data_IF_466757153236
#
_entry.id   IF_466757153236
#
_cell.length_a   1.000
_cell.length_b   1.000
_cell.length_c   1.000
_cell.angle_alpha   90.00
_cell.angle_beta   90.00
_cell.angle_gamma   90.00
#
_symmetry.space_group_name_H-M   'P 1'
#
loop_
_entity.id
_entity.type
_entity.pdbx_description
1 polymer ?
#
# COMPACT_ATOMS: atom_id res chain seq x y z
N UNK A 1 -75.86 29.80 26.61
CA UNK A 1 -75.25 28.85 25.24
C UNK A 1 -74.00 29.09 24.76
N UNK A 2 -73.06 28.97 25.37
CA UNK A 2 -71.87 29.70 24.61
C UNK A 2 -70.63 29.01 25.65
N UNK A 3 -70.12 28.41 25.72
CA UNK A 3 -68.72 27.34 26.84
C UNK A 3 -68.49 26.11 26.70
N UNK A 4 -69.28 25.18 25.60
CA UNK A 4 -68.64 24.27 24.92
C UNK A 4 -68.01 23.96 23.91
N UNK A 5 -67.56 25.22 23.13
CA UNK A 5 -66.82 25.37 21.74
C UNK A 5 -65.59 25.47 21.28
N UNK A 6 -64.86 25.74 22.74
CA UNK A 6 -63.65 26.29 22.97
C UNK A 6 -62.53 25.07 23.52
N UNK A 7 -62.99 24.05 23.89
CA UNK A 7 -62.47 22.98 24.47
C UNK A 7 -61.87 22.43 23.44
N UNK A 8 -62.54 22.33 22.10
CA UNK A 8 -62.27 20.95 21.20
C UNK A 8 -61.23 21.56 19.59
N UNK A 9 -60.79 22.80 20.62
CA UNK A 9 -59.85 23.24 19.38
C UNK A 9 -57.99 23.80 20.10
N UNK A 10 -58.27 23.51 21.05
CA UNK A 10 -56.86 23.58 21.67
C UNK A 10 -55.94 22.06 22.00
N UNK A 11 -56.93 21.21 21.36
CA UNK A 11 -56.06 19.73 21.96
C UNK A 11 -55.31 19.02 20.56
N UNK A 12 -55.67 19.42 19.99
CA UNK A 12 -54.51 18.89 18.42
C UNK A 12 -53.09 19.50 17.99
N UNK A 13 -52.79 20.72 18.40
CA UNK A 13 -51.75 21.75 18.42
C UNK A 13 -50.55 21.15 18.64
N UNK A 14 -50.30 20.61 20.25
CA UNK A 14 -49.77 19.91 21.05
C UNK A 14 -49.51 18.75 20.98
N UNK A 15 -49.84 17.86 20.55
CA UNK A 15 -49.30 16.53 19.77
C UNK A 15 -48.08 16.36 18.92
N UNK A 16 -48.94 17.34 17.62
CA UNK A 16 -48.00 17.45 17.12
C UNK A 16 -46.28 18.28 17.20
N UNK A 17 -46.48 18.72 18.03
CA UNK A 17 -44.91 19.19 18.82
C UNK A 17 -44.23 18.31 19.22
N UNK A 18 -44.98 17.63 20.00
CA UNK A 18 -43.56 16.59 20.90
C UNK A 18 -43.20 15.28 19.85
N UNK A 19 -44.28 14.97 19.06
CA UNK A 19 -44.01 13.97 18.25
C UNK A 19 -42.51 14.67 17.02
N UNK A 20 -43.40 15.71 16.80
CA UNK A 20 -42.17 16.42 15.76
C UNK A 20 -40.79 16.77 16.47
N UNK A 21 -40.62 17.57 17.90
CA UNK A 21 -39.64 17.19 18.35
C UNK A 21 -38.59 15.89 18.68
N UNK A 22 -39.22 15.14 19.19
CA UNK A 22 -39.05 13.33 19.17
C UNK A 22 -38.06 12.72 17.59
N UNK A 23 -38.97 13.47 16.44
CA UNK A 23 -38.49 12.66 15.64
C UNK A 23 -36.85 13.92 14.67
N UNK A 24 -37.45 15.15 15.20
CA UNK A 24 -36.19 15.93 14.93
C UNK A 24 -34.69 15.60 16.04
N UNK A 25 -35.04 15.45 16.67
CA UNK A 25 -33.89 14.67 18.22
C UNK A 25 -33.46 13.48 17.82
N UNK A 26 -34.46 12.42 17.09
CA UNK A 26 -33.87 11.20 16.34
C UNK A 26 -32.81 11.37 14.93
N UNK A 27 -33.40 12.33 14.05
CA UNK A 27 -32.56 12.83 12.96
C UNK A 27 -31.00 13.33 13.20
N UNK A 28 -31.12 14.49 13.95
CA UNK A 28 -29.84 14.90 14.28
C UNK A 28 -28.84 14.28 15.17
N UNK A 29 -29.76 12.83 16.40
CA UNK A 29 -28.39 11.95 16.44
C UNK A 29 -28.14 11.24 15.21
N UNK A 30 -29.08 10.58 14.31
CA UNK A 30 -28.12 9.54 13.03
C UNK A 30 -27.23 10.48 12.51
N UNK A 31 -28.00 11.84 11.84
CA UNK A 31 -26.59 12.58 11.71
C UNK A 31 -25.14 13.02 11.98
N UNK A 32 -25.37 13.20 13.56
CA UNK A 32 -24.75 13.52 14.47
C UNK A 32 -23.31 11.73 14.00
N UNK A 33 -24.48 10.81 14.59
CA UNK A 33 -23.39 9.23 14.39
C UNK A 33 -22.79 8.92 12.99
N UNK A 34 -23.89 9.52 11.62
CA UNK A 34 -23.52 9.44 10.31
C UNK A 34 -22.04 10.46 9.99
N UNK A 35 -22.02 11.15 10.71
CA UNK A 35 -20.95 12.32 10.49
C UNK A 35 -19.73 11.78 11.45
N UNK A 36 -19.92 11.31 12.34
CA UNK A 36 -18.93 10.39 13.53
C UNK A 36 -18.07 9.68 12.33
N UNK A 37 -18.87 8.78 12.07
CA UNK A 37 -18.33 7.63 10.89
C UNK A 37 -17.69 8.13 9.95
N UNK A 38 -18.18 9.11 9.35
CA UNK A 38 -17.58 9.74 8.11
C UNK A 38 -16.14 9.83 8.40
N UNK A 39 -16.21 10.73 9.47
CA UNK A 39 -14.93 11.79 9.89
C UNK A 39 -14.20 10.65 10.58
N UNK A 40 -14.39 9.41 10.75
CA UNK A 40 -13.45 8.51 11.44
C UNK A 40 -12.57 7.33 10.47
N UNK A 41 -13.47 7.36 9.49
CA UNK A 41 -13.47 6.67 7.95
C UNK A 41 -12.30 7.56 7.31
N UNK A 42 -12.55 8.83 7.17
CA UNK A 42 -11.83 9.88 6.10
C UNK A 42 -10.19 9.80 7.07
N UNK A 43 -10.15 10.01 8.23
CA UNK A 43 -9.22 9.91 9.24
C UNK A 43 -8.39 8.50 9.09
N UNK A 44 -9.13 7.24 8.94
CA UNK A 44 -8.38 6.36 9.10
C UNK A 44 -8.04 6.15 7.51
N UNK A 45 -8.54 6.66 6.38
CA UNK A 45 -8.01 6.76 5.13
C UNK A 45 -6.71 7.46 5.16
N UNK A 46 -6.36 8.73 5.53
CA UNK A 46 -5.73 9.81 5.27
C UNK A 46 -4.36 9.10 6.16
N UNK A 47 -4.03 8.77 7.14
CA UNK A 47 -3.19 8.04 7.94
C UNK A 47 -3.14 6.58 7.48
N UNK A 48 -3.50 5.41 6.62
CA UNK A 48 -3.57 4.62 5.89
C UNK A 48 -2.45 4.87 4.76
N UNK A 49 -2.83 6.75 3.84
CA UNK A 49 -1.85 7.11 2.39
C UNK A 49 -0.84 7.43 3.50
N UNK A 50 -0.73 8.66 4.44
CA UNK A 50 0.42 8.83 4.78
C UNK A 50 1.29 7.73 5.08
N UNK A 51 0.93 6.84 5.50
CA UNK A 51 1.97 5.85 5.91
C UNK A 51 2.00 4.60 4.88
N UNK A 52 1.19 4.67 3.71
CA UNK A 52 2.24 4.11 2.29
C UNK A 52 2.85 4.88 1.92
N UNK A 53 3.17 6.14 1.71
CA UNK A 53 3.56 7.29 1.28
C UNK A 53 4.96 7.22 1.77
N UNK A 54 5.12 7.08 2.64
CA UNK A 54 6.65 6.87 3.72
C UNK A 54 7.31 5.37 3.52
N UNK A 55 6.19 4.67 3.22
CA UNK A 55 6.94 2.88 2.77
C UNK A 55 7.42 3.23 1.09
N UNK A 56 6.39 3.87 0.47
CA UNK A 56 6.84 4.72 -1.04
C UNK A 56 8.46 5.28 -1.03
N UNK A 57 8.75 5.93 -0.18
CA UNK A 57 9.92 6.55 0.06
C UNK A 57 10.96 5.80 0.24
N UNK A 58 10.54 4.64 1.22
CA UNK A 58 11.39 4.13 1.38
C UNK A 58 12.09 2.39 0.55
N UNK A 59 10.97 2.34 -0.23
CA UNK A 59 11.05 1.46 -1.81
C UNK A 59 11.72 2.12 -2.49
N UNK A 60 11.03 3.33 -2.74
CA UNK A 60 12.47 4.29 -4.05
C UNK A 60 14.31 3.93 -3.19
N UNK A 61 14.32 4.70 -2.05
CA UNK A 61 15.64 4.42 -1.49
C UNK A 61 15.92 2.72 -1.38
N UNK A 62 15.45 1.66 -1.10
CA UNK A 62 15.77 0.53 -1.63
C UNK A 62 16.22 0.52 -2.93
N UNK A 63 15.40 0.51 -4.31
CA UNK A 63 15.62 0.74 -5.71
C UNK A 63 16.96 1.26 -5.64
N UNK A 64 16.93 1.96 -5.53
CA UNK A 64 18.41 2.54 -5.41
C UNK A 64 19.79 2.03 -5.43
N UNK A 65 19.52 1.24 -4.36
CA UNK A 65 20.93 0.45 -4.03
C UNK A 65 20.72 -0.82 -3.93
N UNK A 66 19.60 -1.26 -4.82
CA UNK A 66 19.12 -2.71 -4.84
C UNK A 66 19.92 -3.68 -5.67
N UNK A 67 21.19 -3.33 -6.58
CA UNK A 67 22.50 -3.84 -7.48
C UNK A 67 23.40 -4.22 -6.01
N UNK A 68 23.09 -3.33 -5.18
CA UNK A 68 24.21 -3.22 -4.23
C UNK A 68 24.16 -4.41 -2.59
N UNK A 69 22.58 -5.27 -3.23
CA UNK A 69 22.17 -5.81 -2.25
C UNK A 69 23.54 -6.90 -1.22
N UNK A 70 23.60 -7.36 -0.32
CA UNK A 70 24.64 -7.57 0.49
C UNK A 70 24.72 -9.66 -0.38
N UNK A 71 25.65 -10.13 -0.85
CA UNK A 71 25.70 -11.05 -1.08
C UNK A 71 26.62 -11.83 -0.27
N UNK A 72 26.39 -12.62 1.30
CA UNK A 72 26.96 -13.14 2.31
C UNK A 72 27.91 -14.31 1.91
N UNK A 73 27.41 -14.95 0.50
CA UNK A 73 28.00 -16.03 0.11
C UNK A 73 29.25 -16.12 -0.92
N UNK A 74 29.25 -14.78 -1.75
CA UNK A 74 30.70 -14.72 -2.53
C UNK A 74 31.85 -14.26 -1.50
N UNK A 75 32.78 -14.61 -1.64
CA UNK A 75 34.27 -14.79 -0.92
C UNK A 75 34.79 -13.39 -1.22
N UNK A 76 34.41 -12.79 -2.47
CA UNK A 76 34.70 -11.67 -2.87
C UNK A 76 33.84 -10.57 -3.62
N UNK A 77 33.28 -9.48 -2.76
CA UNK A 77 32.04 -8.36 -3.43
C UNK A 77 32.71 -7.94 -4.46
N UNK A 78 31.63 -8.15 -5.43
CA UNK A 78 31.32 -7.62 -6.65
C UNK A 78 31.64 -5.88 -6.64
N UNK A 79 31.02 -5.40 -5.45
CA UNK A 79 30.84 -4.02 -5.02
C UNK A 79 31.45 -3.44 -4.21
N UNK A 80 31.45 -1.96 -3.98
CA UNK A 80 32.44 -1.16 -2.85
C UNK A 80 31.23 -1.18 -1.41
N UNK A 81 32.03 -0.83 -0.78
CA UNK A 81 32.00 -1.00 0.93
C UNK A 81 30.94 -0.04 1.16
N UNK A 82 31.00 1.18 0.81
CA UNK A 82 30.14 2.67 0.37
C UNK A 82 27.98 2.03 -0.02
N UNK A 83 28.37 1.26 -1.32
CA UNK A 83 27.15 1.31 -1.73
C UNK A 83 26.38 0.02 -1.04
N UNK A 84 27.12 -1.18 -0.52
CA UNK A 84 26.72 -2.07 0.65
C UNK A 84 26.24 -1.82 1.75
N UNK A 85 26.72 -0.99 2.14
CA UNK A 85 26.45 -0.21 3.78
C UNK A 85 24.70 0.40 3.38
N UNK A 86 25.09 1.12 2.55
CA UNK A 86 23.68 1.87 2.23
C UNK A 86 22.64 1.24 1.48
N UNK A 87 22.89 -0.06 0.95
CA UNK A 87 21.53 -1.03 1.08
C UNK A 87 21.29 -1.55 2.17
N UNK A 88 22.15 -1.96 2.92
CA UNK A 88 21.66 -2.51 4.27
C UNK A 88 20.83 -1.57 5.10
N UNK A 89 21.01 -0.18 5.30
CA UNK A 89 20.61 0.99 5.77
C UNK A 89 19.07 0.88 5.33
N UNK A 90 18.74 1.11 3.77
CA UNK A 90 18.05 0.47 3.04
C UNK A 90 16.68 -0.85 3.52
N UNK A 91 17.45 -1.71 3.47
CA UNK A 91 16.89 -3.03 3.65
C UNK A 91 16.33 -2.38 5.06
N UNK A 92 17.08 -2.21 6.03
CA UNK A 92 16.36 -2.37 7.55
C UNK A 92 15.45 -0.84 7.69
N UNK A 93 15.59 0.63 6.63
CA UNK A 93 14.40 1.24 7.06
C UNK A 93 13.18 0.11 6.44
N UNK A 94 13.57 -0.32 5.39
CA UNK A 94 11.84 -0.77 4.68
C UNK A 94 11.50 -1.79 5.94
N UNK A 95 11.90 -2.94 6.39
CA UNK A 95 11.74 -3.32 7.46
C UNK A 95 11.16 -3.10 8.19
N UNK A 96 11.75 -1.94 9.12
CA UNK A 96 11.28 -0.87 10.13
C UNK A 96 9.62 -0.49 9.56
N UNK A 97 9.60 -0.11 8.48
CA UNK A 97 8.77 0.16 7.42
C UNK A 97 7.58 -0.41 7.61
N UNK A 98 7.85 -2.00 7.82
CA UNK A 98 7.02 -3.09 7.52
C UNK A 98 6.27 -3.56 9.18
N UNK A 99 7.01 -2.74 10.39
CA UNK A 99 6.33 -3.12 11.91
C UNK A 99 5.94 -2.00 12.06
N UNK A 100 6.33 -0.84 11.61
CA UNK A 100 5.72 0.20 11.95
C UNK A 100 4.74 1.02 11.03
N UNK A 101 4.57 1.40 9.72
CA UNK A 101 3.47 2.21 8.67
C UNK A 101 2.84 1.17 8.06
N UNK A 102 3.13 -0.33 7.96
CA UNK A 102 2.34 -0.92 7.51
C UNK A 102 0.79 -1.74 8.04
N UNK A 103 1.21 -1.19 9.77
CA UNK A 103 0.11 -1.30 10.75
C UNK A 103 -0.52 -0.34 10.42
N UNK A 104 -0.65 0.72 9.98
CA UNK A 104 -1.45 2.08 10.06
C UNK A 104 -2.30 1.34 8.47
N UNK A 105 -1.42 0.86 7.47
CA UNK A 105 -2.52 0.34 6.17
C UNK A 105 -3.49 -0.24 6.52
N UNK A 106 -5.03 -0.16 6.13
CA UNK A 106 -6.05 -0.87 6.32
C UNK A 106 -6.40 -1.98 5.38
N UNK A 107 -5.80 -1.77 4.28
CA UNK A 107 -5.89 -2.60 2.87
C UNK A 107 -5.25 -3.92 3.53
N UNK A 108 -5.53 -5.10 3.54
CA UNK A 108 -5.19 -6.45 3.58
C UNK A 108 -3.94 -6.78 2.68
N UNK A 109 -4.58 -6.24 1.57
CA UNK A 109 -3.84 -7.12 0.19
C UNK A 109 -2.64 -6.35 -0.08
N UNK A 110 -2.37 -5.11 0.20
CA UNK A 110 -1.31 -3.99 0.29
C UNK A 110 -0.64 -4.79 1.41
N UNK A 111 -0.76 -4.97 2.57
CA UNK A 111 0.13 -5.35 3.57
C UNK A 111 0.61 -6.87 3.18
N UNK A 112 0.06 -7.78 2.42
CA UNK A 112 0.38 -9.02 1.94
C UNK A 112 1.52 -9.05 0.98
N UNK A 113 1.21 -7.78 -0.08
CA UNK A 113 2.60 -7.82 -0.96
C UNK A 113 3.23 -7.20 -0.81
N UNK A 114 3.63 -6.39 0.15
CA UNK A 114 4.54 -5.92 1.04
C UNK A 114 5.22 -6.96 1.82
N UNK A 115 5.04 -7.69 2.45
CA UNK A 115 5.60 -8.81 3.54
C UNK A 115 6.15 -9.57 2.68
N UNK A 116 5.69 -9.76 1.13
CA UNK A 116 6.09 -10.84 0.53
C UNK A 116 7.79 -10.36 0.27
N UNK A 117 7.19 -9.38 -0.54
CA UNK A 117 8.61 -8.29 -0.60
C UNK A 117 9.81 -8.15 0.44
N UNK A 118 9.44 -8.03 1.52
CA UNK A 118 10.29 -8.43 2.63
C UNK A 118 10.94 -9.69 2.44
N UNK A 119 10.56 -10.52 2.41
CA UNK A 119 11.04 -11.91 2.69
C UNK A 119 11.87 -12.08 1.25
N UNK A 120 11.32 -11.64 0.01
CA UNK A 120 12.51 -11.99 -0.90
C UNK A 120 13.47 -10.97 -0.94
N UNK A 121 13.32 -10.00 -0.60
CA UNK A 121 14.93 -9.32 -0.11
C UNK A 121 15.42 -9.46 0.44
N UNK A 122 14.85 -10.23 2.20
CA UNK A 122 15.68 -11.04 3.40
C UNK A 122 16.47 -12.56 2.51
N UNK A 123 15.78 -13.08 1.63
CA UNK A 123 16.20 -14.06 1.07
C UNK A 123 17.02 -14.16 0.00
N UNK A 124 17.30 -12.96 -0.87
CA UNK A 124 18.40 -12.49 -2.02
C UNK A 124 19.49 -12.00 -0.94
N UNK A 125 19.22 -11.16 0.09
CA UNK A 125 20.18 -10.61 0.70
C UNK A 125 21.23 -10.65 1.86
N UNK A 126 20.42 -12.42 2.54
CA UNK A 126 20.89 -12.78 3.55
C UNK A 126 21.15 -14.45 3.27
N UNK A 127 20.07 -15.14 2.41
CA UNK A 127 19.97 -16.68 2.69
C UNK A 127 20.27 -16.97 1.54
N UNK A 128 21.28 -16.80 0.77
CA UNK A 128 22.38 -17.84 -0.02
C UNK A 128 21.73 -18.40 -1.14
N UNK A 129 20.03 -17.72 -1.60
CA UNK A 129 19.02 -18.24 -2.29
C UNK A 129 20.27 -18.48 -3.75
N UNK A 130 20.21 -19.45 -4.36
CA UNK A 130 20.94 -19.69 -5.44
C UNK A 130 22.17 -18.69 -5.82
N UNK A 131 23.52 -19.50 -5.45
CA UNK A 131 24.61 -18.93 -6.17
C UNK A 131 25.06 -18.39 -7.31
N UNK A 132 24.05 -19.10 -8.23
CA UNK A 132 24.44 -19.05 -9.85
C UNK A 132 23.53 -17.95 -10.50
N UNK A 133 22.42 -17.50 -9.99
CA UNK A 133 21.36 -16.82 -10.15
C UNK A 133 21.38 -15.25 -9.92
N UNK A 134 21.89 -14.62 -9.39
CA UNK A 134 22.00 -13.05 -8.55
C UNK A 134 21.73 -12.28 -9.55
N UNK A 135 21.88 -11.75 -10.41
CA UNK A 135 21.17 -10.61 -11.43
C UNK A 135 19.89 -11.16 -11.64
N UNK A 136 19.63 -12.15 -11.68
CA UNK A 136 18.02 -12.31 -12.27
C UNK A 136 17.09 -12.32 -10.65
N UNK A 137 17.66 -12.43 -10.05
CA UNK A 137 17.26 -12.38 -8.21
C UNK A 137 17.03 -11.08 -8.77
N UNK A 138 18.03 -10.39 -8.43
CA UNK A 138 18.11 -8.92 -8.25
C UNK A 138 17.08 -8.64 -9.40
N UNK A 139 17.19 -8.27 -10.35
CA UNK A 139 15.86 -8.63 -11.29
C UNK A 139 14.43 -8.28 -11.10
N UNK A 140 14.35 -9.59 -10.63
CA UNK A 140 13.21 -10.07 -9.90
C UNK A 140 12.60 -9.44 -8.79
N UNK A 141 13.42 -9.07 -7.56
CA UNK A 141 13.18 -8.37 -6.61
C UNK A 141 13.03 -6.94 -6.58
N UNK A 142 13.50 -6.26 -7.96
CA UNK A 142 13.32 -5.51 -8.41
C UNK A 142 12.17 -4.81 -8.93
N UNK A 143 11.63 -5.96 -9.84
CA UNK A 143 9.88 -6.08 -10.70
C UNK A 143 8.99 -6.10 -9.65
N UNK A 144 9.14 -6.91 -8.46
CA UNK A 144 8.56 -7.32 -7.29
C UNK A 144 8.31 -6.09 -6.38
N UNK A 145 9.16 -5.30 -6.26
CA UNK A 145 9.30 -3.92 -5.42
C UNK A 145 8.78 -2.37 -6.00
N UNK A 146 8.64 -2.68 -7.44
CA UNK A 146 7.82 -1.72 -8.64
C UNK A 146 6.31 -2.24 -8.43
N UNK A 147 5.69 -3.42 -8.92
CA UNK A 147 4.64 -3.73 -7.95
C UNK A 147 3.77 -3.62 -6.50
N UNK A 148 5.03 -3.42 -5.81
CA UNK A 148 4.73 -3.38 -4.41
C UNK A 148 4.15 -1.57 -4.00
N UNK A 149 5.52 -0.55 -4.72
CA UNK A 149 5.41 0.54 -4.97
C UNK A 149 4.19 0.86 -5.67
N UNK A 150 3.57 0.24 -6.59
CA UNK A 150 2.34 0.53 -7.26
C UNK A 150 1.34 0.53 -6.74
N UNK A 151 1.22 -0.36 -6.21
CA UNK A 151 -0.04 -0.66 -5.05
C UNK A 151 -0.43 0.37 -4.14
N UNK A 152 1.35 0.42 -3.41
CA UNK A 152 0.77 1.82 -2.76
C UNK A 152 0.15 3.13 -3.41
N UNK A 153 0.77 3.42 -4.39
CA UNK A 153 -0.04 4.40 -5.24
C UNK A 153 -1.22 4.54 -5.02
N UNK A 154 -1.85 3.18 -5.45
CA UNK A 154 -3.17 3.15 -5.89
C UNK A 154 -3.84 3.49 -4.56
N UNK A 155 -3.37 2.92 -3.92
CA UNK A 155 -4.12 3.07 -1.89
C UNK A 155 -3.48 4.38 -1.86
N UNK A 156 -2.82 5.21 -1.60
CA UNK A 156 -2.62 6.90 -1.62
C UNK A 156 -3.68 7.63 -2.46
N UNK A 157 -3.99 7.29 -3.68
CA UNK A 157 -4.85 7.67 -4.79
C UNK A 157 -6.14 7.40 -5.10
N UNK A 158 -6.54 6.42 -3.82
CA UNK A 158 -7.78 5.51 -4.03
C UNK A 158 -8.13 5.70 -4.98
N UNK A 159 -7.45 4.59 -5.93
CA UNK A 159 -7.57 4.00 -7.31
C UNK A 159 -7.72 2.49 -6.76
N UNK A 160 -8.44 1.77 -8.02
CA UNK A 160 -8.27 0.01 -7.48
C UNK A 160 -6.85 -0.23 -7.56
N UNK A 161 -6.56 -1.25 -6.85
CA UNK A 161 -5.13 -2.19 -6.54
C UNK A 161 -5.19 -2.39 -7.89
N UNK A 162 -3.70 -2.84 -8.48
CA UNK A 162 -3.07 -3.26 -10.09
C UNK A 162 -3.83 -5.33 -9.54
N UNK A 163 -4.00 -5.87 -10.25
CA UNK A 163 -4.14 -7.23 -10.40
C UNK A 163 -3.14 -8.02 -9.38
N UNK A 164 -3.62 -8.86 -8.90
CA UNK A 164 -2.37 -9.89 -7.83
C UNK A 164 -1.35 -10.70 -8.54
N UNK A 165 -0.36 -10.30 -8.18
CA UNK A 165 0.64 -11.12 -8.94
C UNK A 165 1.40 -12.02 -7.98
N UNK A 166 1.36 -13.31 -8.29
CA UNK A 166 2.45 -14.06 -7.62
C UNK A 166 4.01 -13.89 -7.75
N UNK A 167 4.80 -13.82 -6.61
CA UNK A 167 6.23 -13.73 -6.52
C UNK A 167 6.59 -14.52 -6.76
N UNK A 168 8.06 -14.36 -7.58
CA UNK A 168 8.94 -15.06 -8.09
C UNK A 168 9.22 -16.22 -7.48
N UNK A 169 9.05 -17.54 -7.71
CA UNK A 169 10.09 -19.03 -7.05
C UNK A 169 11.68 -18.15 -7.07
N UNK A 170 12.58 -17.71 -6.52
CA UNK A 170 13.80 -17.09 -6.29
C UNK A 170 14.99 -18.36 -6.77
N UNK A 171 14.55 -19.88 -6.06
CA UNK A 171 15.46 -20.56 -6.46
C UNK A 171 14.96 -21.48 -8.07
N UNK A 172 13.80 -21.10 -8.62
CA UNK A 172 13.87 -21.38 -10.07
C UNK A 172 14.84 -21.85 -10.75
N UNK A 173 15.01 -22.68 -11.74
CA UNK A 173 16.07 -22.38 -13.11
C UNK A 173 16.22 -21.58 -13.73
N UNK A 174 17.60 -21.52 -14.74
CA UNK A 174 17.93 -19.74 -15.61
C UNK A 174 16.87 -19.85 -16.57
N UNK A 175 16.25 -20.83 -17.06
CA UNK A 175 15.53 -20.51 -18.12
C UNK A 175 13.52 -20.15 -17.84
N UNK A 176 13.63 -20.73 -16.53
CA UNK A 176 12.25 -20.23 -16.19
C UNK A 176 11.51 -18.69 -15.64
N UNK A 177 10.88 -18.50 -16.79
CA UNK A 177 10.32 -17.37 -17.15
C UNK A 177 9.81 -16.66 -15.95
N UNK A 178 9.30 -16.28 -15.20
CA UNK A 178 8.60 -15.34 -14.31
C UNK A 178 7.91 -14.10 -15.26
N UNK A 179 6.34 -14.21 -15.66
CA UNK A 179 5.76 -13.52 -15.88
C UNK A 179 6.13 -12.17 -16.12
N UNK A 180 6.99 -11.48 -17.26
CA UNK A 180 6.55 -9.93 -17.08
C UNK A 180 5.16 -9.31 -16.23
N UNK A 181 5.39 -7.89 -15.80
CA UNK A 181 4.08 -7.32 -14.96
C UNK A 181 3.82 -7.19 -16.17
N UNK A 182 2.20 -7.68 -15.92
CA UNK A 182 1.22 -6.92 -16.92
C UNK A 182 1.31 -5.39 -16.23
N UNK A 183 1.99 -4.14 -16.88
CA UNK A 183 1.86 -3.30 -16.38
C UNK A 183 1.00 -2.73 -17.70
N UNK A 184 -0.06 -1.73 -17.27
CA UNK A 184 -1.10 -1.79 -18.27
C UNK A 184 0.25 -0.74 -18.84
N UNK A 185 -0.27 -0.38 -19.99
CA UNK A 185 0.93 1.02 -20.80
C UNK A 185 0.43 2.08 -20.40
N UNK A 186 -0.48 2.89 -19.64
CA UNK A 186 -0.55 3.62 -18.80
C UNK A 186 0.44 3.94 -17.94
N UNK A 187 0.93 2.88 -17.16
CA UNK A 187 1.84 2.86 -15.81
C UNK A 187 3.29 2.61 -16.30
N UNK A 188 3.58 2.70 -17.28
CA UNK A 188 5.65 3.17 -17.73
C UNK A 188 5.74 4.25 -18.38
N UNK A 189 5.97 5.21 -16.66
CA UNK A 189 6.12 6.48 -17.07
C UNK A 189 8.05 6.38 -17.58
N UNK A 190 8.28 6.89 -18.43
CA UNK A 190 9.10 6.67 -19.63
C UNK A 190 10.78 7.73 -18.40
N UNK A 191 10.22 8.09 -17.20
CA UNK A 191 11.17 8.60 -16.28
C UNK A 191 11.35 7.62 -15.32
N UNK A 192 10.55 5.91 -15.59
CA UNK A 192 11.28 5.29 -14.53
C UNK A 192 12.36 3.96 -15.02
N UNK A 193 12.99 4.80 -16.30
CA UNK A 193 14.03 4.08 -16.79
C UNK A 193 14.63 2.78 -17.23
N UNK A 194 13.39 2.21 -17.84
CA UNK A 194 13.06 1.10 -18.52
C UNK A 194 13.43 1.31 -19.71
N UNK A 195 14.88 0.75 -19.37
CA UNK A 195 15.60 1.02 -20.74
C UNK A 195 15.26 -0.06 -22.23
N UNK A 196 14.32 -0.08 -22.80
CA UNK A 196 13.47 -0.37 -23.85
C UNK A 196 14.55 -0.44 -24.31
N UNK A 197 14.74 -1.82 -24.78
CA UNK A 197 15.77 -2.30 -26.02
C UNK A 197 15.45 -1.97 -27.40
N UNK A 198 15.64 -0.54 -27.58
CA UNK A 198 15.84 -0.24 -29.49
C UNK A 198 16.78 -0.85 -30.18
N UNK A 199 16.84 -1.95 -30.26
CA UNK A 199 17.59 -3.04 -31.40
C UNK A 199 16.36 -3.51 -32.26
N UNK A 200 16.23 -2.66 -33.36
CA UNK A 200 15.94 -3.34 -34.74
C UNK A 200 15.83 -1.95 -35.50
N UNK A 201 16.45 -2.50 -37.13
CA UNK A 201 17.30 -3.69 -37.56
C UNK A 201 18.66 -2.40 -38.34
#
# INVERSE_FOLDING_TARGET
>A
MELADFAEQSGTVLIGAVVGGLIAAWVARWQTEAGARYARDVATSERSAQAALQLVERLADLRAWLPSLPDVGENRPAMSLHARKQCSIAMESVRRGGSTELLAITNGEVRARFRILIRMIYDVGWRYSGRGHRERQIRDVGTYLAFVRHSLEALIDGKPLPPPLTAPDLDRPEGAVWPPMPVPEAWSDPADGFLGADDSP
#
